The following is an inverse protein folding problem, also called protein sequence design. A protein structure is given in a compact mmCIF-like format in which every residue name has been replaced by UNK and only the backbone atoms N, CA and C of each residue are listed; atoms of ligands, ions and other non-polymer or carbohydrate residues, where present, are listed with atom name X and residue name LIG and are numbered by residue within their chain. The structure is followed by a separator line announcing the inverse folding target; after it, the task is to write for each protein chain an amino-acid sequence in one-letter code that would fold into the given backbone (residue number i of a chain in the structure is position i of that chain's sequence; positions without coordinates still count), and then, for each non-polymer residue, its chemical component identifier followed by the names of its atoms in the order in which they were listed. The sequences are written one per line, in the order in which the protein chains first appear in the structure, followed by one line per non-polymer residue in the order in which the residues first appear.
data_IF_969844231120
#
_entry.id   IF_969844231120
#
_cell.length_a   1.000
_cell.length_b   1.000
_cell.length_c   1.000
_cell.angle_alpha   90.00
_cell.angle_beta   90.00
_cell.angle_gamma   90.00
#
_symmetry.space_group_name_H-M   'P 1'
#
loop_
_entity.id
_entity.type
_entity.pdbx_description
1 polymer ?
#
# COMPACT_ATOMS: atom_id res chain seq x y z
N UNK A 1 -9.95 -26.29 -5.33
CA UNK A 1 -8.41 -26.01 -5.92
C UNK A 1 -7.96 -24.65 -5.61
N UNK A 2 -7.37 -24.04 -4.43
CA UNK A 2 -6.94 -22.99 -4.18
C UNK A 2 -6.05 -21.80 -4.66
N UNK A 3 -6.38 -20.68 -4.94
CA UNK A 3 -5.47 -19.47 -5.63
C UNK A 3 -5.15 -19.32 -4.24
N UNK A 4 -3.87 -19.96 -4.26
CA UNK A 4 -2.33 -19.59 -3.23
C UNK A 4 -2.08 -17.67 -2.98
N UNK A 5 -2.66 -17.26 -2.21
CA UNK A 5 -2.82 -15.93 -2.21
C UNK A 5 -1.35 -15.85 -0.58
N UNK A 6 -0.57 -15.28 -1.40
CA UNK A 6 0.74 -14.87 0.10
C UNK A 6 0.36 -13.22 -0.18
N UNK A 7 -0.22 -12.83 0.94
CA UNK A 7 -0.07 -11.55 1.67
C UNK A 7 1.11 -11.27 2.44
N UNK A 8 2.08 -10.45 1.96
CA UNK A 8 3.00 -9.86 2.80
C UNK A 8 3.03 -8.32 2.70
N UNK A 9 3.07 -8.35 4.06
CA UNK A 9 2.73 -6.79 4.72
C UNK A 9 4.42 -6.21 4.84
N UNK A 10 5.14 -5.58 3.86
CA UNK A 10 6.57 -5.11 4.26
C UNK A 10 6.22 -3.26 4.53
N UNK A 11 6.30 -3.21 6.27
CA UNK A 11 6.46 -1.73 6.42
C UNK A 11 7.68 -1.28 6.16
N UNK A 12 7.44 -0.19 5.79
CA UNK A 12 8.84 0.68 5.60
C UNK A 12 8.85 2.09 6.75
N UNK A 13 10.05 2.50 6.92
CA UNK A 13 10.53 3.49 8.04
C UNK A 13 9.71 4.60 8.17
N UNK A 14 9.79 4.95 9.15
CA UNK A 14 9.18 6.70 9.50
C UNK A 14 9.46 7.77 8.48
N UNK A 15 10.37 7.64 7.67
CA UNK A 15 11.08 8.91 7.29
C UNK A 15 11.76 8.38 5.77
N UNK A 16 11.95 8.89 5.15
CA UNK A 16 12.94 8.55 3.52
C UNK A 16 14.31 8.13 4.15
N UNK A 17 15.12 8.72 5.04
CA UNK A 17 16.51 7.97 5.38
C UNK A 17 16.39 6.68 6.06
N UNK A 18 15.75 6.36 7.00
CA UNK A 18 14.93 5.42 7.25
C UNK A 18 14.41 4.05 6.10
N UNK A 19 13.96 4.55 5.52
CA UNK A 19 13.56 3.20 4.15
C UNK A 19 14.73 3.09 3.97
N UNK A 20 14.61 0.83 3.72
CA UNK A 20 16.09 0.47 3.45
C UNK A 20 15.15 0.04 1.56
N UNK A 21 15.17 1.05 0.76
CA UNK A 21 14.47 0.89 -0.36
C UNK A 21 15.16 -0.01 -1.40
N UNK A 22 16.59 -0.64 -0.97
CA UNK A 22 17.21 -2.12 -1.57
C UNK A 22 16.92 -2.56 -0.91
N UNK A 23 16.86 -2.93 0.12
CA UNK A 23 16.27 -4.26 0.71
C UNK A 23 14.76 -4.43 0.24
N UNK A 24 13.86 -3.81 -0.04
CA UNK A 24 12.25 -3.59 -0.34
C UNK A 24 12.57 -4.05 -1.58
N UNK A 25 13.53 -3.72 -2.88
CA UNK A 25 13.45 -4.18 -3.92
C UNK A 25 13.93 -5.24 -4.32
N UNK A 26 15.09 -5.83 -3.68
CA UNK A 26 15.38 -7.27 -3.33
C UNK A 26 15.08 -8.02 -2.97
N UNK A 27 13.79 -7.67 -2.43
CA UNK A 27 12.73 -8.66 -1.84
C UNK A 27 11.45 -8.71 -3.11
N UNK A 28 10.92 -7.67 -3.32
CA UNK A 28 9.92 -7.64 -4.53
C UNK A 28 11.00 -8.69 -5.88
N UNK A 29 11.61 -8.28 -6.32
CA UNK A 29 12.64 -9.29 -7.22
C UNK A 29 12.24 -10.15 -7.38
N UNK A 30 12.79 -10.59 -5.82
CA UNK A 30 12.91 -11.82 -5.27
C UNK A 30 11.09 -12.86 -5.84
N UNK A 31 10.49 -12.41 -5.17
CA UNK A 31 8.85 -12.65 -4.80
C UNK A 31 8.75 -12.50 -6.47
N UNK A 32 9.06 -11.82 -6.97
CA UNK A 32 8.91 -11.75 -8.55
C UNK A 32 9.17 -12.86 -9.31
N UNK A 33 10.43 -13.76 -9.00
CA UNK A 33 11.09 -14.19 -9.68
C UNK A 33 10.40 -15.79 -8.98
N UNK A 34 10.43 -15.91 -7.81
CA UNK A 34 10.19 -17.17 -7.38
C UNK A 34 8.88 -17.34 -6.93
N UNK A 35 7.82 -16.39 -7.08
CA UNK A 35 6.58 -16.40 -5.73
C UNK A 35 6.45 -16.81 -4.78
N UNK A 36 7.66 -16.49 -4.13
CA UNK A 36 7.59 -17.16 -2.74
C UNK A 36 8.31 -15.40 -2.04
N UNK A 37 8.37 -15.63 -0.66
CA UNK A 37 9.32 -14.73 -0.04
C UNK A 37 10.78 -15.04 0.04
N UNK A 38 11.78 -14.29 0.13
CA UNK A 38 13.56 -15.07 0.44
C UNK A 38 12.84 -15.36 2.08
N UNK A 39 13.61 -16.68 2.54
CA UNK A 39 13.71 -17.53 3.19
C UNK A 39 14.25 -16.42 4.63
N UNK A 40 15.31 -15.77 4.59
CA UNK A 40 15.81 -14.46 5.29
C UNK A 40 14.57 -13.33 5.33
N UNK A 41 13.41 -13.04 5.02
CA UNK A 41 12.43 -12.10 5.34
C UNK A 41 12.01 -12.38 6.20
N UNK A 42 12.19 -10.93 7.41
CA UNK A 42 11.64 -11.02 8.44
C UNK A 42 10.42 -9.89 8.26
N UNK A 43 9.31 -10.12 8.69
CA UNK A 43 8.32 -8.87 9.24
C UNK A 43 8.77 -8.77 10.16
N UNK A 44 8.58 -7.07 10.78
CA UNK A 44 8.51 -6.56 12.17
C UNK A 44 6.71 -6.34 12.35
N UNK A 45 6.41 -6.02 11.67
CA UNK A 45 4.51 -5.85 11.82
C UNK A 45 3.81 -6.43 12.64
N UNK A 46 3.79 -7.66 12.32
CA UNK A 46 2.89 -8.70 13.53
C UNK A 46 3.56 -8.88 14.59
N UNK A 47 4.73 -8.06 14.99
CA UNK A 47 5.08 -8.03 16.24
C UNK A 47 5.00 -6.75 16.66
N UNK A 48 4.60 -5.34 16.43
CA UNK A 48 4.65 -3.58 16.46
C UNK A 48 3.33 -3.45 16.27
N UNK A 49 2.27 -4.43 15.91
CA UNK A 49 0.94 -3.82 15.97
C UNK A 49 -0.21 -5.26 16.44
N UNK A 50 -1.27 -4.59 17.28
CA UNK A 50 -1.88 -5.74 17.63
C UNK A 50 -3.28 -5.39 16.55
N UNK A 51 -3.21 -6.04 15.12
CA UNK A 51 -4.07 -5.42 13.85
C UNK A 51 -4.89 -6.50 14.26
N UNK A 52 -5.91 -6.32 14.71
CA UNK A 52 -7.69 -7.19 14.95
C UNK A 52 -7.91 -5.99 13.60
N UNK A 53 -8.67 -7.48 12.60
CA UNK A 53 -9.20 -6.70 11.33
C UNK A 53 -10.41 -6.03 11.91
N UNK A 54 -10.80 -5.04 11.97
CA UNK A 54 -12.04 -4.01 12.09
C UNK A 54 -13.15 -3.84 11.16
N UNK A 55 -13.19 -5.05 9.91
CA UNK A 55 -14.39 -5.05 9.45
C UNK A 55 -15.23 -6.45 9.70
N UNK A 56 -16.37 -6.55 9.54
CA UNK A 56 -17.77 -7.06 10.07
C UNK A 56 -17.40 -8.40 9.62
N UNK A 57 -18.11 -9.55 10.37
CA UNK A 57 -17.84 -10.85 9.33
C UNK A 57 -18.40 -11.16 8.20
N UNK A 58 -19.53 -10.08 8.09
CA UNK A 58 -20.12 -10.23 6.95
C UNK A 58 -19.39 -9.36 5.28
N UNK A 59 -18.93 -8.47 5.69
CA UNK A 59 -17.98 -7.81 4.85
C UNK A 59 -16.84 -8.32 4.63
N UNK A 60 -16.55 -9.41 5.25
CA UNK A 60 -15.46 -10.25 5.07
C UNK A 60 -15.63 -11.63 4.17
N UNK A 61 -17.02 -12.23 4.00
CA UNK A 61 -17.66 -13.00 4.04
C UNK A 61 -17.69 -12.55 2.32
N UNK A 62 -18.56 -11.05 2.03
CA UNK A 62 -18.62 -10.97 0.47
C UNK A 62 -17.61 -11.12 -0.10
N UNK A 63 -16.51 -10.20 0.56
CA UNK A 63 -15.71 -10.27 -0.29
C UNK A 63 -14.77 -11.48 -0.90
N UNK A 64 -14.49 -12.32 0.56
CA UNK A 64 -13.74 -13.50 0.53
C UNK A 64 -14.63 -14.48 -0.67
N UNK A 65 -15.60 -14.55 -0.81
CA UNK A 65 -16.69 -14.83 -1.78
C UNK A 65 -16.55 -14.10 -3.38
N UNK A 66 -16.22 -13.18 -3.52
CA UNK A 66 -16.15 -12.58 -4.32
C UNK A 66 -14.56 -12.85 -5.18
N UNK A 67 -13.69 -12.75 -4.10
CA UNK A 67 -12.14 -13.12 -4.63
C UNK A 67 -12.08 -14.90 -5.26
N UNK A 68 -12.52 -15.59 -4.22
CA UNK A 68 -12.11 -17.11 -4.17
C UNK A 68 -13.78 -18.09 -5.32
N UNK A 69 -14.84 -17.31 -5.20
CA UNK A 69 -15.92 -18.07 -5.91
C UNK A 69 -15.92 -17.87 -7.30
N UNK A 70 -14.93 -18.25 -8.07
CA UNK A 70 -14.54 -17.73 -9.48
C UNK A 70 -15.39 -18.77 -9.84
N UNK A 71 -15.56 -18.26 -11.41
CA UNK A 71 -16.54 -19.45 -12.57
C UNK A 71 -14.57 -19.84 -13.09
N UNK A 72 -14.96 -21.59 -13.45
CA UNK A 72 -14.00 -22.00 -13.76
C UNK A 72 -12.98 -21.56 -14.87
N UNK A 73 -13.84 -20.77 -16.33
CA UNK A 73 -13.13 -19.93 -17.10
C UNK A 73 -12.85 -18.61 -16.62
N UNK A 74 -12.93 -18.08 -15.68
CA UNK A 74 -12.58 -17.09 -15.66
C UNK A 74 -11.01 -16.64 -15.37
N UNK A 75 -10.31 -16.20 -16.01
CA UNK A 75 -8.93 -15.15 -15.77
C UNK A 75 -8.61 -14.43 -15.13
N UNK A 76 -7.33 -14.43 -14.51
CA UNK A 76 -6.81 -13.25 -13.74
C UNK A 76 -5.81 -12.59 -15.33
N UNK A 77 -6.29 -11.07 -15.22
CA UNK A 77 -5.74 -10.47 -16.56
C UNK A 77 -4.64 -9.51 -15.40
N UNK A 78 -3.51 -9.19 -16.16
CA UNK A 78 -2.06 -8.33 -16.41
C UNK A 78 -2.09 -7.48 -17.31
N UNK A 79 -1.48 -6.21 -17.16
CA UNK A 79 -0.59 -5.67 -18.31
C UNK A 79 0.58 -6.68 -18.49
N UNK A 80 1.28 -7.02 -17.27
CA UNK A 80 2.38 -7.56 -17.28
C UNK A 80 3.08 -9.11 -18.01
N UNK A 81 1.93 -10.00 -17.61
CA UNK A 81 1.71 -11.00 -17.61
C UNK A 81 0.46 -11.90 -18.29
N UNK A 82 0.69 -12.91 -18.66
CA UNK A 82 -0.54 -13.57 -19.58
C UNK A 82 -1.50 -14.31 -18.65
N UNK A 83 -2.84 -13.94 -19.41
CA UNK A 83 -4.42 -14.26 -18.38
C UNK A 83 -3.87 -15.44 -17.94
N UNK A 84 -3.78 -15.99 -16.62
CA UNK A 84 -3.69 -17.02 -15.99
C UNK A 84 -4.85 -17.44 -15.02
N UNK A 85 -5.06 -18.92 -15.15
CA UNK A 85 -6.09 -19.36 -14.27
C UNK A 85 -5.45 -19.03 -12.42
N UNK A 86 -4.35 -18.91 -12.14
CA UNK A 86 -3.67 -19.05 -10.84
C UNK A 86 -3.22 -17.60 -10.72
N UNK A 87 -2.84 -17.13 -9.64
CA UNK A 87 -1.97 -15.94 -9.51
C UNK A 87 -1.76 -16.20 -7.95
N UNK A 88 -0.12 -15.31 -7.78
CA UNK A 88 -0.02 -15.25 -6.40
C UNK A 88 0.04 -13.69 -6.55
N UNK A 89 -0.29 -13.07 -5.16
CA UNK A 89 -0.76 -11.76 -5.04
C UNK A 89 -0.11 -11.15 -4.03
N UNK A 90 1.35 -10.40 -3.89
CA UNK A 90 1.67 -9.82 -3.09
C UNK A 90 0.98 -8.60 -2.77
N UNK A 91 0.99 -8.14 -1.40
CA UNK A 91 0.14 -7.04 -1.12
C UNK A 91 1.54 -5.85 -0.31
N UNK A 92 1.84 -5.13 -0.79
CA UNK A 92 2.81 -4.27 -0.36
C UNK A 92 2.66 -2.60 0.32
N UNK A 93 2.09 -2.87 1.40
CA UNK A 93 2.03 -1.61 2.35
C UNK A 93 2.85 -0.75 3.23
N UNK A 94 2.49 0.94 2.89
CA UNK A 94 3.54 1.60 3.92
C UNK A 94 3.69 2.78 3.04
N UNK A 95 3.89 3.84 4.04
CA UNK A 95 3.52 5.53 4.00
C UNK A 95 4.50 6.24 2.52
N UNK A 96 5.53 5.65 3.07
CA UNK A 96 7.01 6.21 1.73
C UNK A 96 6.91 5.07 0.45
N UNK A 97 6.56 4.23 0.73
CA UNK A 97 6.90 3.19 -1.09
C UNK A 97 7.29 3.23 -2.23
N UNK A 98 6.11 4.80 -2.29
CA UNK A 98 6.19 5.53 -3.95
C UNK A 98 7.29 6.10 -4.32
N UNK A 99 8.35 6.19 -2.68
CA UNK A 99 8.73 7.70 -3.11
C UNK A 99 10.10 7.10 -3.81
N UNK A 100 10.88 5.91 -3.32
CA UNK A 100 11.86 5.41 -4.95
C UNK A 100 10.73 4.91 -5.72
N UNK A 101 11.72 5.11 -6.85
CA UNK A 101 11.39 4.60 -8.67
C UNK A 101 11.96 3.46 -8.77
N UNK A 102 12.55 2.98 -8.28
CA UNK A 102 13.33 1.19 -8.54
C UNK A 102 12.58 0.17 -7.75
N UNK A 103 11.82 0.54 -6.59
CA UNK A 103 10.79 -0.19 -5.93
C UNK A 103 9.45 0.30 -6.43
N UNK A 104 8.98 1.61 -6.72
CA UNK A 104 7.73 1.78 -7.14
C UNK A 104 7.30 0.82 -8.62
N UNK A 105 8.36 0.83 -9.60
CA UNK A 105 7.99 0.46 -10.98
C UNK A 105 7.81 -1.01 -11.07
N UNK A 106 7.84 -1.57 -9.77
CA UNK A 106 7.85 -3.17 -9.40
C UNK A 106 6.24 -3.46 -9.38
N UNK A 107 5.63 -2.85 -9.17
CA UNK A 107 4.60 -2.85 -8.90
C UNK A 107 3.47 -2.98 -10.37
N UNK A 108 2.43 -3.65 -10.36
CA UNK A 108 1.70 -4.17 -11.18
C UNK A 108 0.27 -3.22 -10.99
N UNK A 109 -0.43 -2.73 -9.94
CA UNK A 109 -0.79 -1.76 -9.21
C UNK A 109 -0.70 -1.21 -7.66
N UNK A 110 -1.37 0.52 -8.24
CA UNK A 110 -0.89 1.48 -6.84
C UNK A 110 -2.38 2.07 -6.84
N UNK A 111 -2.36 1.72 -4.90
CA UNK A 111 -3.01 2.50 -4.82
C UNK A 111 -2.52 3.72 -3.38
N UNK A 112 -3.53 4.96 -3.34
CA UNK A 112 -2.53 5.55 -2.28
C UNK A 112 -4.29 5.82 -1.74
N UNK A 113 -3.96 5.92 -0.53
CA UNK A 113 -5.20 6.39 0.76
C UNK A 113 -4.61 7.94 0.93
N UNK A 114 -5.65 9.05 0.63
CA UNK A 114 -5.41 10.27 1.06
C UNK A 114 -6.13 11.09 1.67
N UNK A 115 -5.88 11.54 3.32
CA UNK A 115 -6.37 12.06 4.08
C UNK A 115 -5.71 13.68 4.24
N UNK A 116 -6.49 14.38 4.96
CA UNK A 116 -6.19 15.77 5.42
C UNK A 116 -4.97 15.86 6.53
N UNK A 117 -4.07 17.11 6.56
CA UNK A 117 -3.26 16.90 7.66
C UNK A 117 -4.27 16.68 8.72
N UNK A 118 -4.91 17.41 8.85
CA UNK A 118 -5.88 17.13 10.30
C UNK A 118 -6.33 15.85 10.37
N UNK A 119 -7.02 15.32 9.42
CA UNK A 119 -7.48 13.86 9.76
C UNK A 119 -6.12 13.03 10.39
N UNK A 120 -4.50 13.08 9.45
CA UNK A 120 -3.72 12.27 9.52
C UNK A 120 -3.21 13.01 11.14
N UNK A 121 -3.05 14.31 11.52
CA UNK A 121 -2.75 14.19 13.02
C UNK A 121 -3.59 13.53 14.16
N UNK A 122 -5.30 13.89 14.00
CA UNK A 122 -5.67 13.15 14.90
C UNK A 122 -5.68 11.54 14.97
N UNK A 123 -5.79 11.41 13.88
CA UNK A 123 -5.14 9.67 13.68
C UNK A 123 -4.46 9.52 14.12
N UNK A 124 -3.27 9.75 13.94
CA UNK A 124 -2.08 9.35 15.00
C UNK A 124 -1.84 9.77 16.29
N UNK A 125 -2.43 11.08 17.19
CA UNK A 125 -2.60 11.07 18.16
C UNK A 125 -3.47 10.13 18.64
N UNK A 126 -4.45 9.29 18.23
CA UNK A 126 -5.78 8.35 18.75
C UNK A 126 -4.87 7.31 18.68
N UNK A 127 -3.98 6.82 17.74
CA UNK A 127 -3.35 5.65 18.23
C UNK A 127 -2.42 5.37 19.42
N UNK A 128 -2.92 4.50 19.76
CA UNK A 128 -2.54 3.54 20.97
C UNK A 128 -0.90 3.73 21.00
N UNK A 129 -0.10 3.55 21.90
CA UNK A 129 1.79 3.81 21.56
C UNK A 129 1.95 2.38 20.86
N UNK A 130 2.91 2.75 20.52
CA UNK A 130 3.87 1.43 19.69
C UNK A 130 4.49 1.15 20.86
N UNK A 131 4.37 -0.85 20.79
CA UNK A 131 5.75 -1.51 21.80
C UNK A 131 6.60 -1.91 21.25
N UNK A 132 7.40 -1.78 21.58
CA UNK A 132 8.84 -1.76 20.84
C UNK A 132 8.93 -2.84 21.20
N UNK A 133 10.60 -3.78 20.58
CA UNK A 133 10.81 -5.00 20.60
C UNK A 133 11.50 -5.53 21.75
N UNK A 134 11.57 -4.46 22.72
CA UNK A 134 12.55 -3.86 24.16
C UNK A 134 10.76 -4.51 25.04
N UNK A 135 9.84 -4.14 24.75
CA UNK A 135 8.38 -3.98 25.34
C UNK A 135 8.63 -2.36 26.25
N UNK A 136 9.15 -1.95 25.42
CA UNK A 136 9.18 -0.27 26.07
C UNK A 136 7.83 0.54 24.96
N UNK A 137 7.08 1.39 25.49
CA UNK A 137 5.88 1.71 24.62
C UNK A 137 6.53 3.23 23.96
N UNK A 138 6.73 2.88 22.89
CA UNK A 138 7.05 4.45 22.11
C UNK A 138 5.66 5.59 22.32
N UNK A 139 6.22 6.54 22.29
CA UNK A 139 5.40 7.69 22.44
C UNK A 139 5.65 8.73 21.48
N UNK A 140 4.95 9.22 21.03
CA UNK A 140 5.67 10.39 19.74
C UNK A 140 5.74 11.53 20.75
N UNK A 141 7.26 12.06 20.60
CA UNK A 141 7.76 13.39 21.34
C UNK A 141 7.45 14.85 21.10
N UNK A 142 6.96 15.54 21.58
CA UNK A 142 6.44 17.09 21.57
C UNK A 142 6.52 17.29 20.21
N UNK A 143 5.90 17.75 19.34
CA UNK A 143 6.61 19.04 17.75
C UNK A 143 6.66 16.95 16.66
N UNK A 144 6.59 15.82 17.43
CA UNK A 144 6.67 14.92 15.81
C UNK A 144 6.25 14.81 14.67
N UNK A 145 4.82 15.19 14.93
CA UNK A 145 3.99 15.15 13.70
C UNK A 145 4.22 16.44 12.76
N UNK A 146 4.28 17.59 13.50
CA UNK A 146 4.80 19.01 12.54
C UNK A 146 5.93 18.81 12.28
N UNK A 147 7.12 18.27 12.73
CA UNK A 147 8.64 18.64 12.83
C UNK A 147 8.96 17.46 11.75
N UNK A 148 8.74 16.25 11.99
CA UNK A 148 9.18 15.38 11.08
C UNK A 148 8.02 13.91 10.32
N UNK A 149 7.04 14.09 10.70
CA UNK A 149 5.66 13.08 9.96
C UNK A 149 5.50 13.33 8.72
N UNK A 150 5.11 14.87 9.29
CA UNK A 150 4.17 16.06 7.82
C UNK A 150 4.92 15.97 6.71
N UNK A 151 6.37 16.43 7.40
CA UNK A 151 7.06 17.15 6.42
C UNK A 151 7.68 16.08 5.33
N UNK A 152 8.18 14.91 6.26
CA UNK A 152 8.05 13.53 5.62
C UNK A 152 7.49 13.30 4.17
N UNK A 153 5.94 13.00 4.75
CA UNK A 153 4.69 12.95 3.94
C UNK A 153 4.84 14.16 2.54
N UNK A 154 4.86 15.43 3.17
CA UNK A 154 5.07 16.28 1.96
C UNK A 154 6.06 16.22 0.68
N UNK A 155 7.49 15.85 1.46
CA UNK A 155 8.30 15.76 0.60
C UNK A 155 8.15 14.60 -0.05
N UNK A 156 8.08 13.09 0.21
CA UNK A 156 8.24 12.37 -0.51
C UNK A 156 6.80 12.19 -1.57
N UNK A 157 5.35 12.93 -1.15
CA UNK A 157 4.49 12.68 -1.88
C UNK A 157 3.79 13.99 -3.08
N UNK A 158 4.86 15.01 -2.30
CA UNK A 158 4.45 16.55 -3.04
C UNK A 158 4.42 16.39 -4.51
N UNK A 159 5.01 16.22 -5.12
CA UNK A 159 5.86 16.35 -6.89
C UNK A 159 4.56 15.36 -7.16
N UNK A 160 3.59 14.34 -6.61
CA UNK A 160 2.82 13.52 -7.18
C UNK A 160 1.24 14.22 -7.64
N UNK A 161 1.43 15.19 -6.65
CA UNK A 161 0.39 16.03 -6.87
C UNK A 161 0.32 17.57 -7.38
N UNK A 162 -0.79 17.97 -7.97
CA UNK A 162 -0.60 19.45 -8.97
C UNK A 162 0.16 20.51 -7.94
N UNK A 163 0.98 21.23 -8.13
CA UNK A 163 1.26 22.05 -7.33
C UNK A 163 2.00 21.81 -6.06
N UNK A 164 1.97 20.95 -6.14
CA UNK A 164 2.49 20.29 -5.05
C UNK A 164 1.40 19.95 -3.46
N UNK A 165 0.50 20.09 -4.01
CA UNK A 165 -0.93 20.32 -2.95
C UNK A 165 -1.18 18.32 -2.40
N UNK A 166 -0.85 18.15 -1.39
CA UNK A 166 -0.88 16.95 -1.14
C UNK A 166 -2.20 16.09 -0.04
N UNK A 167 -3.07 17.18 -0.38
CA UNK A 167 -4.41 17.27 0.38
C UNK A 167 -5.32 17.96 -0.20
N UNK A 168 -5.33 18.44 -1.77
CA UNK A 168 -6.62 18.49 -2.69
C UNK A 168 -5.62 18.29 -4.02
N UNK A 169 -4.43 18.63 -4.36
CA UNK A 169 -4.18 18.44 -5.60
C UNK A 169 -4.76 17.33 -6.38
N UNK A 170 -5.22 17.65 -7.97
CA UNK A 170 -5.16 15.98 -8.69
C UNK A 170 -3.71 15.48 -8.96
N UNK A 171 -3.87 14.16 -8.97
CA UNK A 171 -2.77 13.42 -9.39
C UNK A 171 -1.78 13.95 -10.59
N UNK A 172 -0.71 14.23 -10.92
CA UNK A 172 -0.07 14.72 -11.90
C UNK A 172 -0.03 13.36 -12.63
N UNK A 173 -0.30 13.23 -14.09
CA UNK A 173 -0.13 11.93 -14.76
C UNK A 173 1.22 12.15 -15.86
N UNK A 174 2.12 11.48 -15.55
CA UNK A 174 3.69 10.97 -16.41
C UNK A 174 3.47 10.63 -17.28
N UNK A 175 4.14 11.36 -18.79
CA UNK A 175 3.86 10.68 -19.98
C UNK A 175 4.51 9.50 -19.88
N UNK A 176 5.42 9.25 -18.90
CA UNK A 176 6.42 7.78 -19.12
C UNK A 176 6.43 7.29 -17.45
N UNK A 177 6.50 5.66 -17.52
CA UNK A 177 6.77 5.13 -16.48
C UNK A 177 8.39 5.96 -15.73
N UNK A 178 9.30 6.47 -16.09
CA UNK A 178 10.64 6.09 -15.43
C UNK A 178 10.72 7.86 -14.67
N UNK A 179 9.65 8.29 -13.80
CA UNK A 179 9.88 9.60 -12.95
C UNK A 179 11.25 9.14 -12.11
N UNK A 180 11.70 10.56 -11.52
CA UNK A 180 12.76 10.03 -10.58
C UNK A 180 12.54 9.90 -9.13
N UNK A 181 13.13 9.40 -8.40
CA UNK A 181 12.57 9.54 -6.76
C UNK A 181 11.64 10.80 -6.21
N UNK A 182 10.32 10.94 -5.33
CA UNK A 182 9.59 11.47 -4.95
C UNK A 182 8.78 12.06 -6.26
N UNK A 183 8.83 11.96 -7.59
CA UNK A 183 8.69 12.13 -8.62
C UNK A 183 7.07 11.48 -8.77
N UNK A 184 6.37 11.99 -9.91
CA UNK A 184 4.69 11.75 -10.03
C UNK A 184 4.76 10.14 -10.33
N UNK A 185 3.08 9.56 -10.49
CA UNK A 185 3.62 7.97 -10.23
C UNK A 185 2.05 7.70 -11.15
N UNK A 186 2.90 6.73 -12.53
CA UNK A 186 1.81 6.77 -13.55
C UNK A 186 0.57 5.68 -13.31
N UNK A 187 -0.24 5.80 -13.43
CA UNK A 187 -1.46 4.70 -13.07
C UNK A 187 -1.68 4.67 -11.67
N UNK A 188 -1.51 5.38 -10.87
CA UNK A 188 -2.05 5.82 -9.82
C UNK A 188 -3.88 6.02 -9.16
N UNK A 189 -3.91 5.18 -8.79
CA UNK A 189 -5.25 4.99 -8.38
C UNK A 189 -5.53 6.08 -6.42
N UNK A 190 -6.19 7.43 -7.26
CA UNK A 190 -5.78 7.92 -5.68
C UNK A 190 -7.30 7.43 -4.90
N UNK A 191 -7.48 6.93 -4.07
CA UNK A 191 -9.03 6.82 -3.10
C UNK A 191 -8.60 8.08 -1.67
N UNK A 192 -9.61 8.82 -2.40
CA UNK A 192 -9.84 9.55 -1.30
C UNK A 192 -10.41 9.30 0.28
N UNK A 193 -9.74 9.35 0.92
CA UNK A 193 -10.11 8.48 2.12
C UNK A 193 -11.10 9.36 3.41
N UNK A 194 -10.71 10.64 3.31
CA UNK A 194 -11.66 11.70 4.07
C UNK A 194 -13.38 11.46 4.12
N UNK A 195 -13.80 11.55 5.35
CA UNK A 195 -15.06 11.33 6.04
C UNK A 195 -15.17 9.81 5.89
N UNK A 196 -14.55 8.99 4.99
CA UNK A 196 -15.11 7.26 4.75
C UNK A 196 -14.33 6.74 6.08
N UNK A 197 -15.27 5.98 6.52
CA UNK A 197 -15.35 4.62 7.63
C UNK A 197 -14.00 3.73 6.79
N UNK A 198 -13.59 3.09 7.65
CA UNK A 198 -12.68 1.50 7.92
C UNK A 198 -13.69 0.76 6.42
N UNK A 199 -14.36 0.86 6.34
CA UNK A 199 -15.32 -0.17 5.92
C UNK A 199 -16.20 0.23 4.69
N UNK A 200 -15.74 1.27 4.30
CA UNK A 200 -15.97 2.42 2.82
C UNK A 200 -14.50 2.13 2.08
N UNK A 201 -13.51 2.44 2.71
CA UNK A 201 -12.21 2.55 1.97
C UNK A 201 -12.01 1.38 1.80
N UNK A 202 -12.29 0.28 2.35
CA UNK A 202 -11.93 -1.16 2.02
C UNK A 202 -12.74 -2.15 0.68
N UNK A 203 -14.32 -1.75 1.07
CA UNK A 203 -14.96 -1.88 -0.31
C UNK A 203 -14.19 -1.26 -1.26
N UNK A 204 -14.05 0.20 -1.31
CA UNK A 204 -13.52 0.77 -2.91
C UNK A 204 -12.16 0.08 -3.43
N UNK A 205 -11.33 0.22 -2.43
CA UNK A 205 -10.37 -0.16 -2.76
C UNK A 205 -10.32 -2.09 -3.36
N UNK A 206 -10.67 -2.94 -2.54
CA UNK A 206 -11.53 -4.04 -2.99
C UNK A 206 -12.13 -3.75 -4.20
N UNK A 207 -13.42 -3.25 -4.74
CA UNK A 207 -13.67 -3.29 -5.89
C UNK A 207 -12.46 -2.68 -7.04
N UNK A 208 -11.85 -1.75 -6.74
CA UNK A 208 -10.31 -1.47 -7.90
C UNK A 208 -9.62 -2.58 -7.73
N UNK A 209 -8.99 -3.52 -6.98
CA UNK A 209 -7.97 -4.95 -7.10
C UNK A 209 -9.34 -5.77 -7.87
N UNK A 210 -10.35 -6.17 -7.30
CA UNK A 210 -10.99 -6.74 -8.21
C UNK A 210 -11.15 -6.59 -9.79
N UNK A 211 -11.42 -5.23 -10.14
CA UNK A 211 -11.83 -5.03 -11.21
C UNK A 211 -10.43 -4.69 -12.12
N UNK A 212 -9.29 -4.51 -11.60
CA UNK A 212 -7.88 -4.44 -12.25
C UNK A 212 -7.43 -6.07 -12.61
N UNK A 213 -7.98 -7.30 -11.29
CA UNK A 213 -7.54 -8.20 -11.60
C UNK A 213 -8.28 -9.17 -12.93
N UNK A 214 -9.44 -8.66 -12.83
CA UNK A 214 -10.60 -9.34 -13.75
C UNK A 214 -11.34 -9.06 -14.94
N UNK A 215 -10.44 -7.59 -15.11
CA UNK A 215 -11.44 -6.85 -16.47
C UNK A 215 -9.79 -7.18 -17.34
N UNK A 216 -10.12 -7.69 -18.84
CA UNK A 216 -9.28 -7.92 -19.78
C UNK A 216 -8.87 -6.31 -19.84
N UNK A 217 -6.97 -6.34 -19.85
CA UNK A 217 -7.29 -4.99 -20.50
C UNK A 217 -7.37 -4.06 -22.26
N UNK A 218 -7.52 -2.64 -21.75
CA UNK A 218 -8.35 -2.41 -23.13
C UNK A 218 -7.18 -2.91 -24.38
#
# INVERSE_FOLDING_TARGET
METDTTVVILGVGQTLTQCDYRRLERVLHYFIKHRELPHDFQSSEHRRSNYDCSLSQEELAYWRQQFHERDPSQRVYSAKYPPAKKVVILIVEGFLIYYDAAVRNLFDMRLFLRVSRATMLRRRTERQNYVLEDGEVWEDPPFYFDEIVWPAYVEAHGRMFERADVEHGALVQPAINDTPDGGPVKDMILLEAEGYSKEEVNRRACKKIFTFLYRPPP
#
